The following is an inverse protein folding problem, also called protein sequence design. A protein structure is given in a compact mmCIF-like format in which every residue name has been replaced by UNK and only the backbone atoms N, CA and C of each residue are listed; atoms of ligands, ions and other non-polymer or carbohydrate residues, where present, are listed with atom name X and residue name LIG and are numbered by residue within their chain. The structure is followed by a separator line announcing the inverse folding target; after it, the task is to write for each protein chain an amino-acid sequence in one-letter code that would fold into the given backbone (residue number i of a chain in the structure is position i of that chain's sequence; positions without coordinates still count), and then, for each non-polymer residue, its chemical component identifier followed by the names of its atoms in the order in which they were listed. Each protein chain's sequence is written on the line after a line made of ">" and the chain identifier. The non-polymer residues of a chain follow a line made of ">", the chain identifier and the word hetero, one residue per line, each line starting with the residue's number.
data_IF_300059323811
#
_entry.id   IF_300059323811
#
_cell.length_a   1.000
_cell.length_b   1.000
_cell.length_c   1.000
_cell.angle_alpha   90.00
_cell.angle_beta   90.00
_cell.angle_gamma   90.00
#
_symmetry.space_group_name_H-M   'P 1'
#
loop_
_entity.id
_entity.type
_entity.pdbx_description
1 polymer ?
#
# COMPACT_ATOMS: atom_id res chain seq x y z
N UNK A 1 23.57 12.94 1.23
CA UNK A 1 23.04 14.41 1.39
C UNK A 1 23.10 14.40 2.42
N UNK A 2 23.61 15.79 2.99
CA UNK A 2 23.95 15.62 4.50
C UNK A 2 22.02 16.33 5.14
N UNK A 3 22.04 15.76 6.63
CA UNK A 3 20.84 15.80 7.02
C UNK A 3 20.69 16.91 7.29
N UNK A 4 19.79 17.79 7.41
CA UNK A 4 19.32 19.19 7.83
C UNK A 4 18.87 18.98 9.35
N UNK A 5 18.51 20.44 9.69
CA UNK A 5 18.64 20.62 11.59
C UNK A 5 17.50 20.53 11.80
N UNK A 6 15.93 19.52 11.23
CA UNK A 6 15.31 19.25 11.72
C UNK A 6 15.56 17.53 11.61
N UNK A 7 16.28 16.81 10.81
CA UNK A 7 16.48 15.53 11.22
C UNK A 7 17.22 15.25 12.48
N UNK A 8 18.44 16.37 12.53
CA UNK A 8 19.18 16.12 13.74
C UNK A 8 18.14 16.22 14.97
N UNK A 9 16.96 16.76 15.02
CA UNK A 9 16.48 16.25 16.06
C UNK A 9 15.15 15.07 16.19
N UNK A 10 14.42 15.00 14.91
CA UNK A 10 14.15 13.74 14.52
C UNK A 10 15.02 12.40 15.07
N UNK A 11 15.84 12.38 14.83
CA UNK A 11 16.73 11.13 14.59
C UNK A 11 16.77 11.10 16.18
N UNK A 12 17.31 10.98 16.98
CA UNK A 12 17.42 11.45 18.62
C UNK A 12 15.53 10.50 18.98
N UNK A 13 14.93 11.55 18.55
CA UNK A 13 13.26 10.80 19.19
C UNK A 13 12.68 9.91 18.68
N UNK A 14 13.06 9.21 17.22
CA UNK A 14 13.10 7.98 16.81
C UNK A 14 13.77 7.08 17.33
N UNK A 15 14.77 6.74 17.84
CA UNK A 15 15.75 6.18 18.44
C UNK A 15 14.88 5.68 19.67
N UNK A 16 14.60 6.87 20.33
CA UNK A 16 13.82 7.10 21.36
C UNK A 16 12.75 6.15 21.87
N UNK A 17 12.16 6.26 20.80
CA UNK A 17 10.94 5.21 20.41
C UNK A 17 10.74 3.61 19.92
N UNK A 18 11.81 3.65 19.40
CA UNK A 18 12.35 2.31 19.40
C UNK A 18 12.82 1.35 20.56
N UNK A 19 13.65 2.58 21.19
CA UNK A 19 14.14 1.67 22.54
C UNK A 19 13.17 1.83 23.72
N UNK A 20 12.23 2.78 23.66
CA UNK A 20 11.01 2.35 24.95
C UNK A 20 10.22 1.70 24.32
N UNK A 21 9.86 0.98 23.24
CA UNK A 21 9.33 -0.11 22.64
C UNK A 21 10.00 -1.50 22.31
N UNK A 22 11.38 -1.06 22.88
CA UNK A 22 11.73 -2.75 22.90
C UNK A 22 12.04 -3.16 21.76
N UNK A 23 12.14 -2.40 20.36
CA UNK A 23 12.76 -2.70 19.01
C UNK A 23 14.25 -2.98 18.77
N UNK A 24 14.58 -4.26 17.78
CA UNK A 24 16.12 -4.48 17.69
C UNK A 24 16.28 -3.33 17.02
N UNK A 25 15.58 -2.59 15.88
CA UNK A 25 15.70 -1.45 14.80
C UNK A 25 14.69 -0.12 14.98
N UNK A 26 15.34 1.10 14.31
CA UNK A 26 14.72 2.25 14.04
C UNK A 26 14.10 1.70 12.98
N UNK A 27 12.94 1.33 13.17
CA UNK A 27 11.52 1.12 11.80
C UNK A 27 11.03 2.32 11.39
N UNK A 28 10.23 2.12 9.96
CA UNK A 28 9.79 3.63 9.74
C UNK A 28 8.64 4.03 10.48
N UNK A 29 8.00 3.19 10.88
CA UNK A 29 6.96 3.68 12.21
C UNK A 29 7.49 4.78 13.22
N UNK A 30 8.61 4.09 13.62
CA UNK A 30 9.49 5.36 15.06
C UNK A 30 9.60 6.76 14.17
N UNK A 31 10.63 6.70 13.11
CA UNK A 31 10.46 7.77 12.28
C UNK A 31 9.41 8.70 12.09
N UNK A 32 7.96 8.04 12.17
CA UNK A 32 7.01 8.80 11.69
C UNK A 32 6.27 9.43 13.02
N UNK A 33 6.15 8.71 14.14
CA UNK A 33 6.51 9.09 15.38
C UNK A 33 7.21 10.17 15.47
N UNK A 34 8.27 10.51 15.42
CA UNK A 34 9.37 11.21 15.69
C UNK A 34 9.16 12.54 14.59
N UNK A 35 8.54 12.58 13.42
CA UNK A 35 8.05 13.52 12.49
C UNK A 35 6.54 14.32 13.18
N UNK A 36 6.11 13.53 13.89
CA UNK A 36 4.64 13.87 14.73
C UNK A 36 5.60 14.42 15.69
N UNK A 37 6.28 14.36 16.53
CA UNK A 37 6.59 14.80 17.57
C UNK A 37 7.44 16.22 17.74
N UNK A 38 8.06 16.21 16.49
CA UNK A 38 9.11 17.42 15.87
C UNK A 38 8.05 18.71 15.47
N UNK A 39 6.68 17.85 14.37
CA UNK A 39 6.17 18.66 14.07
C UNK A 39 5.00 19.60 15.26
N UNK A 40 5.41 19.09 16.33
CA UNK A 40 4.10 19.93 17.83
C UNK A 40 5.27 20.54 18.80
N UNK A 41 6.53 20.53 17.97
CA UNK A 41 7.41 21.58 18.95
C UNK A 41 7.28 22.40 19.42
N UNK A 42 6.53 23.29 20.51
CA UNK A 42 6.31 24.38 20.22
C UNK A 42 8.14 25.46 20.64
N UNK A 43 7.57 26.72 20.19
CA UNK A 43 9.10 27.69 20.15
C UNK A 43 9.71 27.39 21.59
N UNK A 44 9.09 27.35 22.48
CA UNK A 44 10.10 27.75 23.56
C UNK A 44 10.67 26.01 23.80
N UNK A 45 10.52 24.94 23.45
CA UNK A 45 11.00 24.08 23.19
C UNK A 45 12.73 24.22 22.28
N UNK A 46 12.14 24.38 21.10
CA UNK A 46 13.64 24.57 20.54
C UNK A 46 14.64 25.81 21.18
N UNK A 47 14.06 26.80 21.37
CA UNK A 47 15.21 27.99 22.04
C UNK A 47 15.81 27.45 22.99
N UNK A 48 15.13 26.20 24.28
CA UNK A 48 15.93 25.43 25.41
C UNK A 48 16.86 24.78 24.73
N UNK A 49 16.82 23.97 23.40
CA UNK A 49 17.84 22.88 22.55
C UNK A 49 18.95 23.69 21.93
N UNK A 50 18.86 24.89 21.48
CA UNK A 50 19.16 25.85 20.55
C UNK A 50 19.52 26.89 20.90
N UNK A 51 20.59 27.63 20.81
CA UNK A 51 20.69 29.35 21.17
C UNK A 51 20.41 30.29 19.95
N UNK A 52 21.38 29.74 18.92
CA UNK A 52 21.83 30.42 17.89
C UNK A 52 20.23 30.91 16.95
N UNK A 53 19.88 32.08 17.00
CA UNK A 53 18.69 33.01 16.30
C UNK A 53 18.44 32.57 15.23
N UNK A 54 19.61 31.91 14.15
CA UNK A 54 19.37 31.84 12.96
C UNK A 54 18.86 30.31 13.00
N UNK A 55 19.86 29.56 13.49
CA UNK A 55 19.33 27.85 13.79
C UNK A 55 17.55 27.57 13.89
N UNK A 56 17.21 28.35 15.31
CA UNK A 56 16.21 28.75 15.53
C UNK A 56 15.01 29.02 14.28
N UNK A 57 15.25 30.25 14.10
CA UNK A 57 14.40 30.35 12.99
C UNK A 57 14.18 28.90 11.66
N UNK A 58 15.60 28.62 11.10
CA UNK A 58 15.55 27.93 10.47
C UNK A 58 14.49 26.31 10.45
N UNK A 59 15.03 26.18 12.47
CA UNK A 59 14.37 25.37 12.60
C UNK A 59 12.21 24.91 12.87
N UNK A 60 12.09 26.33 12.93
CA UNK A 60 11.02 26.45 12.91
C UNK A 60 10.04 27.03 11.68
N UNK A 61 10.92 27.13 10.98
CA UNK A 61 10.36 27.47 9.47
C UNK A 61 10.29 25.78 8.84
N UNK A 62 11.58 24.78 9.00
CA UNK A 62 11.17 23.15 9.05
C UNK A 62 10.23 22.77 9.47
N UNK A 63 9.63 22.96 10.66
CA UNK A 63 8.83 22.76 11.52
C UNK A 63 7.64 22.90 10.95
N UNK A 64 7.16 24.43 10.60
CA UNK A 64 6.29 24.66 10.10
C UNK A 64 5.48 24.66 8.82
N UNK A 65 6.59 24.28 7.73
CA UNK A 65 6.54 23.20 6.32
C UNK A 65 5.95 21.57 6.75
N UNK A 66 6.55 21.12 7.62
CA UNK A 66 5.78 19.77 8.51
C UNK A 66 4.42 20.14 8.97
N UNK A 67 4.26 20.38 9.35
CA UNK A 67 2.65 21.16 10.38
C UNK A 67 1.65 21.72 8.84
N UNK A 68 2.22 22.42 8.44
CA UNK A 68 1.15 22.64 6.72
C UNK A 68 0.71 21.69 6.16
N UNK A 69 2.19 20.71 5.86
CA UNK A 69 1.77 19.49 5.30
C UNK A 69 0.57 18.59 6.12
N UNK A 70 1.08 18.28 7.40
CA UNK A 70 -0.50 17.33 8.26
C UNK A 70 -1.25 17.85 7.96
N UNK A 71 -1.55 19.26 8.31
CA UNK A 71 -2.79 20.15 8.04
C UNK A 71 -3.24 19.94 6.67
N UNK A 72 -2.34 20.00 5.51
CA UNK A 72 -3.26 19.64 4.46
C UNK A 72 -3.78 17.92 4.01
N UNK A 73 -3.04 17.12 4.82
CA UNK A 73 -3.91 15.83 5.06
C UNK A 73 -4.42 15.45 6.27
N UNK A 74 -6.08 16.64 6.81
CA UNK A 74 -6.68 16.61 7.83
C UNK A 74 -6.12 16.64 8.96
N UNK A 75 -4.45 16.09 9.37
CA UNK A 75 -3.91 15.94 10.42
C UNK A 75 -3.81 17.17 11.35
N UNK A 76 -4.68 17.91 11.88
CA UNK A 76 -4.24 19.03 13.08
C UNK A 76 -3.52 18.68 14.57
N UNK A 77 -3.12 19.31 14.64
CA UNK A 77 -1.70 19.57 15.87
C UNK A 77 -1.99 20.64 16.93
N UNK A 78 -2.06 20.05 17.98
CA UNK A 78 -1.68 18.78 18.29
C UNK A 78 -2.33 17.90 18.99
N UNK A 79 -3.64 17.97 18.67
CA UNK A 79 -5.12 17.29 18.97
C UNK A 79 -4.77 15.85 18.42
N UNK A 80 -5.16 16.03 16.87
CA UNK A 80 -5.40 14.57 15.72
C UNK A 80 -3.71 14.47 16.28
N UNK A 81 -2.60 14.79 15.67
CA UNK A 81 -1.29 13.85 15.72
C UNK A 81 -0.79 13.14 16.76
N UNK A 82 -1.46 13.84 18.39
CA UNK A 82 -1.10 13.37 19.49
C UNK A 82 -2.34 11.47 19.47
N UNK A 83 -3.27 11.84 19.06
CA UNK A 83 -4.03 10.28 18.99
C UNK A 83 -3.57 9.76 17.74
N UNK A 84 -2.77 9.92 16.75
CA UNK A 84 -2.03 9.16 15.84
C UNK A 84 -1.11 8.18 16.73
N UNK A 85 -0.04 9.24 17.34
CA UNK A 85 0.67 8.73 18.13
C UNK A 85 0.65 7.76 18.96
N UNK A 86 -0.67 8.21 19.61
CA UNK A 86 -0.82 6.99 20.46
C UNK A 86 -1.06 5.62 20.27
N UNK A 87 -2.16 5.83 19.25
CA UNK A 87 -2.69 4.51 18.50
C UNK A 87 -1.21 3.43 17.89
N UNK A 88 -0.42 4.30 17.63
CA UNK A 88 0.56 3.97 16.64
C UNK A 88 1.40 3.12 17.34
N UNK A 89 1.77 3.42 18.60
CA UNK A 89 2.70 2.87 19.48
C UNK A 89 2.00 1.42 19.97
N UNK A 90 0.69 1.79 20.53
CA UNK A 90 -0.37 0.65 20.66
C UNK A 90 -0.33 -0.25 20.06
N UNK A 91 -0.73 -0.38 18.21
CA UNK A 91 -0.38 -0.99 17.27
C UNK A 91 0.91 -1.71 17.27
N UNK A 92 2.58 -0.93 17.41
CA UNK A 92 3.67 -1.34 17.49
C UNK A 92 3.96 -2.38 18.58
N UNK A 93 2.98 -2.35 19.34
CA UNK A 93 3.41 -3.03 20.74
C UNK A 93 4.94 -3.16 21.00
N UNK A 94 5.55 -3.97 22.43
CA UNK A 94 6.81 -3.97 22.44
C UNK A 94 7.20 -5.27 21.69
N UNK A 95 7.99 -5.60 21.53
CA UNK A 95 8.85 -6.56 20.02
C UNK A 95 10.03 -7.48 21.19
N UNK A 96 10.03 -6.86 22.85
CA UNK A 96 10.97 -7.99 23.65
C UNK A 96 12.57 -8.10 23.45
N UNK A 97 12.69 -7.24 22.23
CA UNK A 97 13.90 -6.45 22.59
C UNK A 97 14.30 -5.37 23.50
N UNK A 98 15.00 -5.45 24.43
CA UNK A 98 15.27 -4.76 25.48
C UNK A 98 16.70 -4.43 25.70
N UNK A 99 16.69 -2.65 25.18
CA UNK A 99 17.74 -2.16 24.93
C UNK A 99 18.51 -1.69 26.12
N UNK A 100 20.11 -2.60 26.16
CA UNK A 100 20.65 -2.22 27.16
C UNK A 100 22.19 -1.26 27.20
N UNK A 101 21.43 -0.13 28.08
CA UNK A 101 22.98 0.99 28.19
C UNK A 101 23.52 1.36 26.54
N UNK A 102 24.86 1.82 26.98
CA UNK A 102 25.57 1.94 25.93
C UNK A 102 25.61 1.29 24.35
N UNK A 103 24.64 1.05 24.14
CA UNK A 103 24.30 0.14 22.63
C UNK A 103 23.87 1.38 21.99
N UNK A 104 24.19 1.15 20.70
CA UNK A 104 23.38 1.86 19.54
C UNK A 104 22.54 0.83 18.68
N UNK A 105 21.60 2.02 18.88
CA UNK A 105 19.76 1.49 17.90
C UNK A 105 20.79 1.88 16.58
N UNK A 106 20.44 0.87 15.44
CA UNK A 106 21.05 1.16 13.97
C UNK A 106 19.27 0.82 13.25
N UNK A 107 19.25 1.60 12.42
CA UNK A 107 18.17 1.75 11.67
C UNK A 107 17.78 0.15 10.60
N UNK A 108 16.78 -0.08 10.32
CA UNK A 108 15.97 -0.99 9.33
C UNK A 108 16.58 -1.19 8.55
N UNK A 109 16.36 -1.87 7.19
CA UNK A 109 17.01 -1.57 5.88
C UNK A 109 15.99 -0.82 5.16
N UNK A 110 14.51 -0.86 5.76
CA UNK A 110 13.09 -0.26 5.31
C UNK A 110 13.50 1.48 5.58
N UNK A 111 14.18 1.76 6.84
CA UNK A 111 14.44 3.20 7.35
C UNK A 111 15.37 3.43 6.64
N UNK A 112 16.80 2.74 5.95
CA UNK A 112 17.39 3.14 5.13
C UNK A 112 17.12 3.74 3.94
N UNK A 113 16.59 2.85 3.64
CA UNK A 113 15.81 3.27 1.93
C UNK A 113 15.04 4.09 2.07
N UNK A 114 14.12 4.59 3.27
CA UNK A 114 13.03 5.87 3.32
C UNK A 114 13.98 7.30 3.65
N UNK A 115 15.15 6.90 3.88
CA UNK A 115 16.29 8.14 4.09
C UNK A 115 16.25 8.76 2.66
N UNK A 116 17.23 7.35 2.09
CA UNK A 116 17.46 7.79 0.54
C UNK A 116 16.38 8.70 -0.78
N UNK A 117 15.32 7.98 -0.23
CA UNK A 117 14.17 8.41 -1.28
C UNK A 117 13.55 9.93 -0.39
N UNK A 118 13.83 10.22 0.95
CA UNK A 118 13.54 12.00 0.87
C UNK A 118 14.95 12.57 0.89
N UNK A 119 16.37 11.90 0.93
CA UNK A 119 17.29 13.10 -0.29
C UNK A 119 16.71 12.69 -1.30
N UNK A 120 16.36 12.17 -2.26
CA UNK A 120 16.45 12.51 -3.77
C UNK A 120 14.64 12.89 -3.66
N UNK A 121 14.15 13.19 -2.77
CA UNK A 121 13.34 14.46 -2.92
C UNK A 121 13.72 15.93 -2.83
N UNK A 122 14.41 15.59 -1.90
CA UNK A 122 15.23 17.16 -1.45
C UNK A 122 16.21 17.51 -2.45
N UNK A 123 17.23 16.82 -2.77
CA UNK A 123 17.81 17.01 -4.33
C UNK A 123 16.75 17.71 -5.58
N UNK A 124 15.55 16.35 -5.93
CA UNK A 124 15.05 17.46 -6.86
C UNK A 124 14.63 18.49 -6.46
N UNK A 125 13.79 18.67 -5.26
CA UNK A 125 13.59 20.52 -4.99
C UNK A 125 14.66 21.39 -5.20
N UNK A 126 16.04 20.79 -5.28
CA UNK A 126 17.33 21.63 -5.44
C UNK A 126 17.84 22.29 -4.15
N UNK A 127 17.37 21.26 -3.01
CA UNK A 127 17.86 21.72 -1.19
C UNK A 127 19.01 20.69 -1.27
N UNK A 128 20.32 21.78 -0.92
CA UNK A 128 21.45 20.90 -0.33
C UNK A 128 21.50 19.97 1.01
N UNK A 129 20.39 20.32 1.94
CA UNK A 129 20.03 19.59 2.72
C UNK A 129 18.68 18.42 2.82
N UNK A 130 18.03 18.06 3.34
CA UNK A 130 17.13 17.26 3.56
C UNK A 130 15.94 17.26 4.77
N UNK A 131 15.35 17.32 4.98
CA UNK A 131 14.33 17.86 6.48
C UNK A 131 13.36 17.08 6.77
N UNK A 132 12.73 17.40 7.63
CA UNK A 132 11.23 16.47 8.16
C UNK A 132 10.30 16.36 7.45
N UNK A 133 10.33 17.38 6.67
CA UNK A 133 9.28 17.20 5.40
C UNK A 133 9.16 16.21 4.29
N UNK A 134 10.83 16.36 3.81
CA UNK A 134 10.86 15.31 2.77
C UNK A 134 10.93 13.98 3.63
N UNK A 135 11.26 13.56 4.59
CA UNK A 135 11.20 12.72 5.95
C UNK A 135 9.33 11.88 5.65
N UNK A 136 8.90 13.01 5.96
CA UNK A 136 7.29 12.76 5.84
C UNK A 136 6.50 12.37 4.63
N UNK A 137 7.23 13.08 3.32
CA UNK A 137 6.86 12.66 2.09
C UNK A 137 7.16 11.37 1.51
N UNK A 138 8.48 11.16 2.30
CA UNK A 138 9.02 9.60 2.25
C UNK A 138 8.18 8.59 2.82
N UNK A 139 7.96 8.49 4.09
CA UNK A 139 7.29 7.99 4.49
C UNK A 139 5.60 7.96 4.25
N UNK A 140 5.06 8.79 3.53
CA UNK A 140 3.51 8.79 3.29
C UNK A 140 3.65 8.08 2.27
N UNK A 141 4.58 8.17 1.36
CA UNK A 141 5.09 7.59 0.05
C UNK A 141 5.48 5.63 -0.11
N UNK A 142 5.48 5.45 1.55
CA UNK A 142 6.30 3.98 1.86
C UNK A 142 5.48 3.44 2.45
N UNK A 143 5.01 1.89 1.88
CA UNK A 143 4.39 1.04 2.18
C UNK A 143 4.54 0.58 3.91
N UNK A 144 4.61 1.26 4.71
CA UNK A 144 4.66 0.99 6.24
C UNK A 144 2.90 0.30 6.39
N UNK A 145 2.47 -0.43 6.61
CA UNK A 145 1.03 -1.10 7.18
C UNK A 145 0.93 -0.50 8.13
N UNK A 146 1.59 -0.34 9.48
CA UNK A 146 1.34 0.01 10.51
C UNK A 146 1.00 1.93 10.44
N UNK A 147 1.77 2.68 9.51
CA UNK A 147 1.62 4.08 9.39
C UNK A 147 0.15 4.36 8.42
N UNK A 148 -0.40 3.12 7.40
CA UNK A 148 -1.35 3.28 6.70
C UNK A 148 -2.65 2.85 7.45
N UNK A 149 -2.60 1.86 8.38
CA UNK A 149 -3.51 1.59 9.29
C UNK A 149 -3.80 2.98 10.20
N UNK A 150 -2.77 3.45 10.96
CA UNK A 150 -3.38 3.93 12.26
C UNK A 150 -3.62 5.42 11.47
N UNK A 151 -3.06 6.04 10.09
CA UNK A 151 -4.27 7.18 9.36
C UNK A 151 -5.45 6.72 8.80
N UNK A 152 -5.94 5.57 8.40
CA UNK A 152 -7.09 5.28 8.05
C UNK A 152 -7.74 5.38 8.98
N UNK A 153 -7.73 4.33 10.41
CA UNK A 153 -8.20 4.50 11.58
C UNK A 153 -8.80 6.39 11.97
N UNK A 154 -7.97 7.37 12.10
CA UNK A 154 -7.80 8.51 12.14
C UNK A 154 -8.34 9.50 11.03
N UNK A 155 -9.50 8.36 10.22
CA UNK A 155 -10.54 9.01 8.94
C UNK A 155 -9.60 9.96 7.94
N UNK A 156 -7.97 9.52 7.59
CA UNK A 156 -7.64 10.03 6.78
C UNK A 156 -7.54 9.32 5.95
N UNK A 157 -8.48 9.58 4.67
CA UNK A 157 -8.50 8.53 3.55
C UNK A 157 -7.62 9.40 2.65
N UNK A 158 -7.14 8.99 1.38
CA UNK A 158 -6.47 9.49 0.35
C UNK A 158 -5.23 9.54 0.42
N UNK A 159 -4.19 9.36 1.17
CA UNK A 159 -3.03 8.59 1.27
C UNK A 159 -2.56 7.57 0.33
N UNK A 160 -3.50 6.54 -0.07
CA UNK A 160 -3.21 5.94 -1.71
C UNK A 160 -3.28 6.47 -2.58
N UNK A 161 -3.03 8.22 -2.13
CA UNK A 161 -2.47 8.53 -4.09
C UNK A 161 -1.10 8.66 -3.80
N UNK A 162 -0.24 9.03 -3.00
CA UNK A 162 1.05 8.96 -2.75
C UNK A 162 1.84 7.68 -2.86
N UNK A 163 1.12 6.63 -3.67
CA UNK A 163 1.92 5.86 -3.76
C UNK A 163 2.38 5.36 -5.49
N UNK A 164 3.45 5.86 -5.82
CA UNK A 164 4.23 6.13 -7.27
C UNK A 164 3.92 4.78 -7.53
N UNK A 165 2.86 4.70 -8.64
CA UNK A 165 3.06 3.01 -9.45
C UNK A 165 2.63 3.94 -10.76
N UNK A 166 3.59 4.93 -10.94
CA UNK A 166 3.23 5.39 -12.51
C UNK A 166 3.13 4.44 -14.12
N UNK A 167 3.44 3.00 -13.80
CA UNK A 167 3.77 2.04 -14.33
C UNK A 167 1.93 1.44 -14.18
N UNK A 168 1.39 1.41 -13.29
CA UNK A 168 -0.38 0.84 -13.16
C UNK A 168 -0.94 1.94 -13.12
N UNK A 169 -0.71 3.00 -13.02
CA UNK A 169 -0.89 4.13 -13.36
C UNK A 169 -1.31 4.94 -14.83
N UNK A 170 -0.89 4.14 -15.84
CA UNK A 170 -0.57 3.72 -17.09
C UNK A 170 -1.25 3.18 -17.88
N UNK A 171 -1.06 1.91 -16.95
CA UNK A 171 -1.49 0.65 -17.80
C UNK A 171 -2.70 -0.51 -17.26
N UNK A 172 -2.95 0.79 -16.26
CA UNK A 172 -4.39 -0.21 -15.24
C UNK A 172 -5.41 0.87 -15.16
N UNK A 173 -6.31 0.51 -14.33
CA UNK A 173 -7.19 1.05 -14.10
C UNK A 173 -7.97 0.85 -12.95
N UNK A 174 -7.97 1.81 -12.06
CA UNK A 174 -7.63 1.99 -10.50
C UNK A 174 -9.66 1.89 -10.47
N UNK A 175 -10.13 0.39 -10.33
CA UNK A 175 -11.95 0.00 -9.75
C UNK A 175 -11.56 0.31 -8.30
N UNK A 176 -10.88 0.25 -7.39
CA UNK A 176 -11.43 1.00 -6.06
C UNK A 176 -11.87 2.65 -6.28
N UNK A 177 -10.82 3.11 -7.15
CA UNK A 177 -11.08 4.51 -7.40
C UNK A 177 -12.81 5.22 -8.19
N UNK A 178 -12.64 3.92 -8.94
CA UNK A 178 -14.43 4.19 -9.94
C UNK A 178 -15.22 3.36 -8.89
N UNK A 179 -15.17 2.69 -7.59
CA UNK A 179 -16.11 2.16 -6.83
C UNK A 179 -16.54 3.60 -5.78
N UNK A 180 -15.58 4.09 -5.25
CA UNK A 180 -15.71 4.72 -4.25
C UNK A 180 -16.29 6.15 -5.13
N UNK A 181 -15.59 6.93 -5.94
CA UNK A 181 -16.86 7.64 -7.07
C UNK A 181 -18.14 7.09 -7.44
N UNK A 182 -18.62 6.24 -7.37
CA UNK A 182 -20.27 5.42 -7.95
C UNK A 182 -20.59 5.44 -6.66
N UNK A 183 -20.21 5.29 -5.25
CA UNK A 183 -20.62 4.98 -3.81
C UNK A 183 -20.92 6.50 -3.77
N UNK A 184 -20.49 7.48 -3.84
CA UNK A 184 -20.54 8.89 -3.49
C UNK A 184 -21.99 9.80 -4.16
N UNK A 185 -21.63 9.12 -5.35
CA UNK A 185 -23.19 9.51 -6.31
C UNK A 185 -24.58 8.65 -5.95
N UNK A 186 -24.47 7.80 -4.72
CA UNK A 186 -25.41 6.90 -4.21
C UNK A 186 -26.14 5.91 -5.58
N UNK A 187 -25.08 5.51 -6.36
CA UNK A 187 -25.07 4.12 -7.43
C UNK A 187 -25.13 3.10 -6.85
N UNK A 188 -26.08 2.59 -6.18
CA UNK A 188 -26.05 0.86 -5.76
C UNK A 188 -26.15 0.57 -7.18
N UNK A 189 -24.82 -0.66 -7.57
CA UNK A 189 -25.27 -1.76 -8.94
C UNK A 189 -25.64 -2.42 -7.93
N UNK A 190 -26.56 -3.69 -9.14
CA UNK A 190 -26.78 -4.70 -8.71
C UNK A 190 -25.80 -5.86 -8.76
N UNK A 191 -24.69 -4.88 -8.93
CA UNK A 191 -23.35 -6.16 -9.10
C UNK A 191 -23.01 -6.08 -7.70
N UNK A 192 -23.09 -5.32 -7.03
CA UNK A 192 -23.07 -5.29 -4.98
C UNK A 192 -23.69 -6.30 -4.52
N UNK A 193 -25.06 -6.62 -4.88
CA UNK A 193 -25.95 -7.70 -4.61
C UNK A 193 -25.76 -8.95 -4.85
N UNK A 194 -24.22 -9.24 -5.93
CA UNK A 194 -24.29 -10.31 -6.23
C UNK A 194 -23.46 -11.51 -5.37
N UNK A 195 -23.81 -12.35 -4.75
CA UNK A 195 -22.91 -13.37 -3.81
C UNK A 195 -21.24 -13.76 -4.09
N UNK A 196 -21.31 -13.34 -5.34
CA UNK A 196 -19.76 -13.86 -5.79
C UNK A 196 -18.94 -12.79 -5.48
N UNK A 197 -19.39 -11.65 -5.92
CA UNK A 197 -18.67 -10.64 -5.17
C UNK A 197 -18.34 -10.36 -4.14
N UNK A 198 -19.07 -10.46 -2.97
CA UNK A 198 -18.93 -11.02 -1.55
C UNK A 198 -17.77 -11.97 -1.37
N UNK A 199 -17.90 -13.27 -1.68
CA UNK A 199 -17.21 -14.02 -1.54
C UNK A 199 -16.08 -13.86 -1.72
N UNK A 200 -15.23 -13.41 -3.15
CA UNK A 200 -14.42 -12.74 -3.41
C UNK A 200 -13.97 -11.97 -2.67
N UNK A 201 -14.58 -10.84 -2.56
CA UNK A 201 -13.64 -10.22 -1.44
C UNK A 201 -13.45 -9.95 -0.33
N UNK A 202 -14.30 -10.95 0.14
CA UNK A 202 -14.08 -11.95 1.63
C UNK A 202 -12.72 -12.62 1.66
N UNK A 203 -12.17 -13.33 0.29
CA UNK A 203 -11.09 -13.98 0.23
C UNK A 203 -10.40 -13.55 0.26
N UNK A 204 -10.19 -12.05 -0.66
CA UNK A 204 -8.92 -11.80 -1.45
C UNK A 204 -7.96 -10.57 -0.15
N UNK A 205 -9.35 -9.86 0.49
CA UNK A 205 -8.96 -8.80 1.65
C UNK A 205 -9.99 -9.36 3.04
N UNK A 206 -9.80 -10.05 3.06
CA UNK A 206 -9.92 -11.01 4.87
C UNK A 206 -8.58 -11.65 5.32
N UNK A 207 -7.00 -11.80 4.50
CA UNK A 207 -6.29 -11.96 5.30
C UNK A 207 -5.48 -12.93 5.02
N UNK A 208 -5.96 -14.11 3.68
CA UNK A 208 -5.71 -15.20 3.07
C UNK A 208 -4.99 -14.72 2.25
N UNK A 209 -3.65 -15.35 2.10
CA UNK A 209 -2.64 -14.95 1.10
C UNK A 209 -2.93 -15.30 -0.41
N UNK A 210 -3.96 -15.73 -0.55
CA UNK A 210 -4.50 -16.65 -1.81
C UNK A 210 -5.17 -15.66 -2.92
N UNK A 211 -4.77 -16.28 -4.04
CA UNK A 211 -5.60 -15.49 -5.17
C UNK A 211 -6.58 -16.61 -5.87
N UNK A 212 -7.38 -15.27 -6.60
CA UNK A 212 -8.86 -16.10 -6.87
C UNK A 212 -8.27 -16.10 -8.49
N UNK A 213 -8.85 -17.24 -9.07
CA UNK A 213 -9.69 -17.81 -10.58
C UNK A 213 -10.65 -17.84 -11.08
N UNK A 214 -11.52 -16.37 -11.37
CA UNK A 214 -12.34 -16.49 -11.87
C UNK A 214 -12.80 -17.24 -13.02
N UNK A 215 -13.48 -18.71 -12.80
CA UNK A 215 -13.84 -19.47 -14.08
C UNK A 215 -15.33 -18.99 -14.74
N UNK A 216 -15.16 -18.45 -15.83
CA UNK A 216 -16.58 -17.89 -16.52
C UNK A 216 -17.66 -18.91 -16.32
N UNK A 217 -18.24 -19.39 -16.44
CA UNK A 217 -19.49 -20.04 -17.07
C UNK A 217 -21.25 -19.73 -17.58
N UNK A 218 -20.91 -18.57 -18.60
CA UNK A 218 -21.98 -17.94 -18.55
C UNK A 218 -21.90 -16.60 -19.16
N UNK A 219 -23.12 -15.98 -19.52
CA UNK A 219 -23.00 -14.47 -19.92
C UNK A 219 -22.36 -13.53 -19.49
N UNK A 220 -22.17 -13.95 -17.93
CA UNK A 220 -21.70 -12.47 -16.87
C UNK A 220 -19.96 -12.72 -16.74
N UNK A 221 -18.75 -11.75 -17.31
CA UNK A 221 -17.98 -11.61 -17.39
C UNK A 221 -17.14 -11.71 -16.41
N UNK A 222 -16.01 -12.09 -16.10
CA UNK A 222 -15.13 -11.53 -14.62
C UNK A 222 -14.96 -10.68 -14.65
N UNK A 223 -14.64 -9.57 -15.54
CA UNK A 223 -14.66 -8.09 -15.55
C UNK A 223 -15.86 -7.41 -14.91
N UNK A 224 -16.96 -8.01 -14.96
CA UNK A 224 -18.20 -7.08 -14.08
C UNK A 224 -17.92 -7.78 -12.53
N UNK A 225 -17.23 -9.44 -12.56
CA UNK A 225 -17.50 -9.50 -11.00
C UNK A 225 -16.43 -8.62 -10.68
N UNK A 226 -15.12 -8.54 -11.23
CA UNK A 226 -13.90 -7.47 -10.75
C UNK A 226 -14.62 -6.34 -10.18
N UNK A 227 -15.31 -5.65 -10.96
CA UNK A 227 -15.88 -4.50 -10.60
C UNK A 227 -17.02 -4.64 -9.58
N UNK A 228 -17.96 -5.37 -9.79
CA UNK A 228 -18.29 -5.62 -8.19
C UNK A 228 -17.81 -5.85 -7.02
N UNK A 229 -16.88 -6.98 -6.67
CA UNK A 229 -15.66 -6.43 -6.07
C UNK A 229 -15.09 -5.51 -5.64
N UNK A 230 -14.86 -4.67 -6.28
CA UNK A 230 -14.25 -3.34 -6.03
C UNK A 230 -15.53 -2.20 -5.23
N UNK A 231 -16.99 -2.49 -6.31
CA UNK A 231 -18.02 -1.59 -5.42
C UNK A 231 -17.84 -2.41 -4.05
N UNK A 232 -18.25 -3.65 -3.62
CA UNK A 232 -18.23 -4.04 -2.31
C UNK A 232 -17.48 -3.80 -1.66
N UNK A 233 -16.03 -3.62 -1.82
CA UNK A 233 -15.00 -3.46 -0.88
C UNK A 233 -15.01 -2.04 -0.79
N UNK A 234 -15.79 -0.54 -0.95
CA UNK A 234 -15.98 0.36 -0.71
C UNK A 234 -17.39 0.81 0.85
N UNK A 235 -17.93 -0.82 0.48
CA UNK A 235 -19.53 -0.51 0.95
C UNK A 235 -18.94 -0.89 2.59
N UNK A 236 -20.47 -0.68 3.20
CA UNK A 236 -20.25 -0.63 5.14
C UNK A 236 -19.97 -1.89 5.17
N UNK A 237 -20.52 -2.84 4.46
CA UNK A 237 -20.29 -4.09 4.91
C UNK A 237 -18.78 -4.58 4.17
N UNK A 238 -17.88 -3.99 3.60
CA UNK A 238 -16.54 -3.96 2.99
C UNK A 238 -15.63 -5.01 4.29
N UNK A 239 -14.64 -5.80 3.77
CA UNK A 239 -13.75 -6.67 5.10
C UNK A 239 -12.86 -5.97 5.19
N UNK A 240 -12.48 -5.64 6.22
CA UNK A 240 -11.38 -5.10 7.20
C UNK A 240 -9.78 -4.51 6.43
N UNK A 241 -9.73 -5.81 5.61
CA UNK A 241 -8.54 -5.06 4.59
C UNK A 241 -9.01 -4.37 3.42
N UNK A 242 -9.96 -4.10 2.93
CA UNK A 242 -10.72 -3.36 1.47
C UNK A 242 -9.99 -2.22 1.80
N UNK A 243 -10.06 -1.50 3.04
CA UNK A 243 -9.55 -0.28 2.92
C UNK A 243 -8.26 0.27 3.04
N UNK A 244 -7.48 -0.91 3.07
CA UNK A 244 -6.05 -0.39 2.78
C UNK A 244 -5.23 -1.10 1.23
N UNK A 245 -6.24 -1.56 0.27
CA UNK A 245 -5.69 -2.50 -0.64
C UNK A 245 -6.47 -1.62 -1.89
N UNK A 246 -5.77 -1.40 -3.01
CA UNK A 246 -6.03 -0.94 -4.21
C UNK A 246 -6.60 -2.44 -5.27
N UNK A 247 -7.97 -2.40 -5.91
CA UNK A 247 -8.09 -3.27 -6.68
C UNK A 247 -7.59 -2.30 -8.58
N UNK A 248 -6.65 -3.01 -9.00
CA UNK A 248 -5.94 -2.33 -10.33
C UNK A 248 -6.51 -3.74 -11.32
N UNK A 249 -7.64 -3.06 -12.17
CA UNK A 249 -7.63 -3.82 -13.88
C UNK A 249 -6.33 -3.51 -14.49
N UNK A 250 -5.52 -4.40 -15.36
CA UNK A 250 -4.49 -4.32 -16.06
C UNK A 250 -5.30 -4.22 -17.41
N UNK A 251 -4.86 -3.10 -17.98
CA UNK A 251 -5.06 -2.82 -19.68
C UNK A 251 -4.29 -3.18 -20.07
N UNK A 252 -3.29 -4.42 -20.81
CA UNK A 252 -2.38 -3.82 -21.59
C UNK A 252 -2.63 -3.93 -23.30
N UNK A 253 -2.41 -3.28 -24.49
CA UNK A 253 -3.19 -3.37 -25.55
C UNK A 253 -2.67 -4.69 -26.03
N UNK A 254 -3.51 -5.43 -26.88
CA UNK A 254 -3.62 -6.91 -27.51
C UNK A 254 -2.61 -7.00 -28.89
N UNK A 255 -2.43 -6.05 -29.20
CA UNK A 255 -1.07 -5.86 -30.28
C UNK A 255 0.16 -5.79 -30.12
N UNK A 256 0.67 -5.74 -29.22
CA UNK A 256 2.23 -5.75 -28.37
C UNK A 256 2.70 -7.01 -29.04
N UNK A 257 3.86 -7.19 -28.78
CA UNK A 257 5.04 -7.95 -29.30
C UNK A 257 5.41 -9.16 -27.88
N UNK A 258 5.44 -10.46 -28.15
CA UNK A 258 5.37 -11.13 -26.67
C UNK A 258 6.51 -10.70 -26.06
N UNK A 259 7.27 -9.78 -26.06
CA UNK A 259 8.71 -9.56 -25.42
C UNK A 259 8.42 -8.70 -24.97
N UNK A 260 7.74 -7.71 -25.44
CA UNK A 260 7.36 -6.10 -24.91
C UNK A 260 5.87 -6.56 -23.69
N UNK A 261 5.54 -7.63 -23.88
CA UNK A 261 4.44 -7.66 -23.25
C UNK A 261 4.95 -8.82 -21.93
N UNK A 262 5.91 -9.35 -21.89
CA UNK A 262 6.70 -10.12 -21.19
C UNK A 262 7.24 -9.23 -19.83
N UNK A 263 7.86 -8.31 -20.99
CA UNK A 263 8.57 -6.99 -19.76
C UNK A 263 7.46 -5.70 -19.20
N UNK A 264 6.52 -5.52 -20.03
CA UNK A 264 5.44 -4.71 -19.32
C UNK A 264 5.00 -5.37 -18.00
N UNK A 265 4.05 -6.31 -18.53
CA UNK A 265 3.75 -7.22 -17.19
C UNK A 265 4.83 -7.33 -16.04
N UNK A 266 5.72 -7.98 -16.75
CA UNK A 266 6.56 -7.91 -15.31
C UNK A 266 7.19 -6.73 -14.76
N UNK A 267 7.34 -5.73 -15.52
CA UNK A 267 7.25 -4.12 -14.65
C UNK A 267 6.66 -4.19 -13.58
N UNK A 268 4.50 -3.90 -14.41
CA UNK A 268 3.83 -4.14 -13.01
C UNK A 268 3.77 -4.74 -12.30
N UNK A 269 4.19 -5.98 -12.27
CA UNK A 269 4.19 -7.32 -11.09
C UNK A 269 4.64 -6.64 -10.58
N UNK A 270 6.01 -6.32 -10.46
CA UNK A 270 7.04 -5.93 -9.34
C UNK A 270 6.76 -4.31 -9.07
N UNK A 271 6.13 -3.86 -9.79
CA UNK A 271 5.12 -2.87 -9.41
C UNK A 271 4.38 -2.19 -8.09
N UNK A 272 3.13 -3.64 -8.42
CA UNK A 272 2.30 -4.09 -7.27
C UNK A 272 2.83 -4.95 -6.06
N UNK A 273 4.01 -5.35 -6.35
CA UNK A 273 4.75 -6.45 -5.39
C UNK A 273 5.74 -5.11 -4.81
N UNK A 274 6.55 -4.11 -5.15
CA UNK A 274 6.79 -3.08 -4.52
C UNK A 274 5.70 -2.42 -3.23
N UNK A 275 4.65 -1.53 -3.95
CA UNK A 275 3.62 -1.64 -3.55
C UNK A 275 3.16 -2.18 -2.57
N UNK A 276 3.04 -3.60 -2.15
CA UNK A 276 2.34 -4.54 -1.39
C UNK A 276 0.76 -4.37 -0.68
N UNK A 277 0.18 -3.26 -1.45
CA UNK A 277 -1.20 -3.34 -1.37
C UNK A 277 -1.82 -3.41 -2.40
N UNK A 278 -1.56 -3.57 -3.61
CA UNK A 278 -1.99 -3.71 -5.01
C UNK A 278 -2.74 -5.29 -4.65
N UNK A 279 -3.80 -5.48 -5.18
CA UNK A 279 -4.51 -6.40 -5.73
C UNK A 279 -4.42 -6.25 -7.32
N UNK A 280 -3.97 -7.20 -8.14
CA UNK A 280 -3.83 -6.72 -9.57
C UNK A 280 -4.97 -7.58 -10.53
N UNK A 281 -6.26 -7.04 -11.23
CA UNK A 281 -6.70 -7.85 -12.10
C UNK A 281 -6.60 -7.97 -13.10
N UNK A 282 -6.16 -9.46 -13.42
CA UNK A 282 -6.19 -9.87 -15.26
C UNK A 282 -6.92 -10.65 -15.75
N UNK A 283 -7.97 -9.74 -16.70
CA UNK A 283 -8.63 -10.80 -17.50
C UNK A 283 -7.83 -11.81 -18.37
N UNK A 284 -8.43 -12.54 -18.97
CA UNK A 284 -7.92 -13.45 -19.97
C UNK A 284 -6.24 -13.90 -19.62
N UNK A 285 -6.77 -14.32 -18.12
CA UNK A 285 -5.33 -14.75 -17.76
C UNK A 285 -4.62 -16.03 -18.34
N UNK A 286 -5.29 -17.10 -19.34
CA UNK A 286 -4.90 -17.98 -20.18
C UNK A 286 -3.56 -17.20 -21.46
N UNK A 287 -4.57 -16.42 -21.80
CA UNK A 287 -3.51 -15.61 -22.63
C UNK A 287 -2.13 -15.72 -22.21
N UNK A 288 -1.51 -14.89 -20.90
CA UNK A 288 -0.34 -14.96 -20.52
C UNK A 288 0.61 -16.04 -20.18
N UNK A 289 -0.45 -17.38 -20.23
CA UNK A 289 0.46 -18.22 -19.98
C UNK A 289 0.30 -19.29 -21.38
N UNK A 290 0.00 -18.37 -22.32
CA UNK A 290 0.83 -19.12 -23.59
C UNK A 290 1.91 -18.46 -24.01
N UNK A 291 2.60 -17.28 -23.36
CA UNK A 291 3.61 -16.72 -23.48
C UNK A 291 5.12 -17.29 -23.59
N UNK A 292 4.98 -18.82 -23.01
CA UNK A 292 6.33 -19.50 -23.37
C UNK A 292 6.36 -19.45 -21.12
N UNK A 293 7.62 -20.23 -21.17
CA UNK A 293 7.69 -20.65 -19.32
C UNK A 293 8.13 -19.51 -18.96
N UNK A 294 8.24 -18.64 -19.02
CA UNK A 294 9.12 -17.05 -18.49
C UNK A 294 7.82 -16.28 -17.45
N UNK A 295 7.11 -15.87 -18.30
CA UNK A 295 6.19 -14.89 -17.82
C UNK A 295 5.42 -15.77 -16.96
N UNK A 296 5.01 -16.96 -17.13
CA UNK A 296 3.90 -17.99 -15.89
C UNK A 296 5.04 -18.47 -14.87
N UNK A 297 6.43 -18.21 -15.33
CA UNK A 297 7.52 -19.03 -13.78
C UNK A 297 7.88 -17.73 -13.08
N UNK A 298 7.69 -16.50 -13.67
CA UNK A 298 7.58 -15.28 -12.94
C UNK A 298 6.28 -15.33 -11.87
N UNK A 299 5.23 -15.13 -12.18
CA UNK A 299 4.30 -14.98 -11.47
C UNK A 299 3.79 -16.09 -10.61
N UNK A 300 4.16 -17.75 -11.16
CA UNK A 300 4.52 -18.80 -9.65
C UNK A 300 4.76 -18.11 -9.05
N UNK A 301 6.12 -17.66 -9.00
CA UNK A 301 7.22 -17.37 -7.84
C UNK A 301 7.27 -16.46 -7.06
N UNK A 302 6.27 -15.02 -7.61
CA UNK A 302 5.58 -13.95 -6.76
C UNK A 302 3.97 -14.59 -6.07
N UNK A 303 3.59 -15.08 -6.54
CA UNK A 303 2.19 -15.31 -5.96
C UNK A 303 3.17 -16.77 -5.02
N UNK A 304 3.62 -17.68 -5.06
CA UNK A 304 4.58 -18.59 -3.73
C UNK A 304 4.85 -17.99 -2.79
N UNK A 305 5.83 -17.09 -3.01
CA UNK A 305 5.81 -15.85 -2.07
C UNK A 305 5.55 -15.06 -1.44
N UNK A 306 4.06 -15.01 -1.95
CA UNK A 306 3.40 -13.92 -1.26
C UNK A 306 3.34 -12.65 -1.58
N UNK A 307 4.12 -12.23 -2.76
CA UNK A 307 4.39 -10.81 -2.46
C UNK A 307 3.53 -10.28 -3.75
N UNK A 308 2.99 -10.87 -4.30
CA UNK A 308 1.54 -10.22 -4.86
C UNK A 308 0.43 -11.11 -4.72
N UNK A 309 -0.95 -10.40 -5.02
CA UNK A 309 -2.21 -11.16 -5.40
C UNK A 309 -2.84 -10.68 -6.74
N UNK A 310 -3.58 -11.27 -7.03
CA UNK A 310 -4.26 -11.62 -8.13
C UNK A 310 -5.46 -12.15 -8.15
N UNK A 311 -6.95 -11.27 -8.89
CA UNK A 311 -7.70 -11.52 -9.24
C UNK A 311 -8.09 -12.01 -10.71
N UNK A 312 -7.98 -13.40 -11.23
CA UNK A 312 -7.23 -13.79 -12.73
C UNK A 312 -8.63 -14.04 -13.15
N UNK A 313 -9.05 -13.86 -14.57
CA UNK A 313 -10.54 -13.87 -15.24
C UNK A 313 -9.99 -15.17 -16.33
N UNK A 314 -10.93 -16.17 -16.39
CA UNK A 314 -10.78 -17.11 -17.78
C UNK A 314 -12.25 -17.77 -17.57
N UNK A 315 -12.14 -18.03 -19.18
CA UNK A 315 -12.81 -19.32 -19.80
C UNK A 315 -13.18 -20.59 -19.31
N UNK A 316 -13.81 -21.18 -19.18
CA UNK A 316 -13.63 -22.88 -19.01
C UNK A 316 -13.31 -23.23 -19.62
N UNK A 317 -13.10 -23.53 -21.30
CA UNK A 317 -12.70 -24.25 -21.97
C UNK A 317 -10.94 -24.37 -21.70
N UNK A 318 -10.36 -22.46 -21.29
CA UNK A 318 -9.49 -22.52 -21.40
C UNK A 318 -8.68 -22.68 -19.82
N UNK A 319 -9.47 -22.93 -18.73
CA UNK A 319 -9.18 -23.54 -17.68
C UNK A 319 -8.86 -24.60 -17.42
N UNK A 320 -9.64 -25.28 -18.41
CA UNK A 320 -9.49 -27.16 -18.93
C UNK A 320 -8.34 -27.65 -19.52
N UNK A 321 -7.98 -26.57 -20.18
CA UNK A 321 -6.75 -26.36 -21.24
C UNK A 321 -5.50 -25.99 -20.56
N UNK A 322 -5.31 -25.10 -19.28
CA UNK A 322 -4.62 -24.42 -19.32
C UNK A 322 -3.94 -24.42 -17.91
N UNK A 323 -4.91 -24.56 -17.14
CA UNK A 323 -4.49 -24.52 -15.69
C UNK A 323 -4.74 -25.74 -14.76
N UNK A 324 -5.73 -25.98 -15.28
CA UNK A 324 -6.69 -27.13 -14.73
C UNK A 324 -5.41 -28.52 -14.16
N UNK A 325 -4.56 -28.59 -15.33
CA UNK A 325 -3.31 -29.78 -15.97
C UNK A 325 -2.05 -29.31 -15.04
N UNK A 326 -2.09 -28.46 -14.51
CA UNK A 326 -0.71 -28.05 -13.73
C UNK A 326 -0.89 -27.32 -12.34
N UNK A 327 -0.32 -28.51 -11.56
CA UNK A 327 -0.46 -28.64 -9.83
C UNK A 327 -0.31 -27.18 -9.49
N UNK A 328 0.68 -26.44 -10.00
CA UNK A 328 0.97 -25.00 -9.13
C UNK A 328 0.53 -24.49 -9.45
N UNK A 329 -0.42 -24.10 -9.99
CA UNK A 329 -1.62 -23.35 -10.51
C UNK A 329 -2.99 -23.40 -9.67
N UNK A 330 -3.18 -24.67 -9.35
CA UNK A 330 -4.45 -25.15 -8.35
C UNK A 330 -3.79 -25.00 -6.72
N UNK A 331 -2.62 -24.74 -6.69
CA UNK A 331 -2.18 -24.39 -5.22
C UNK A 331 -2.23 -22.74 -5.02
N UNK A 332 -1.56 -22.18 -6.09
CA UNK A 332 -1.69 -20.70 -6.16
C UNK A 332 -2.99 -20.08 -6.41
N UNK A 333 -4.01 -20.81 -7.05
CA UNK A 333 -5.00 -19.88 -7.20
C UNK A 333 -6.66 -20.77 -6.71
N UNK A 334 -6.97 -20.08 -5.34
CA UNK A 334 -8.54 -20.67 -5.36
C UNK A 334 -9.43 -20.39 -6.78
N UNK A 335 -10.36 -21.34 -7.32
CA UNK A 335 -11.21 -21.47 -8.58
C UNK A 335 -12.53 -21.11 -7.66
N UNK A 336 -13.25 -20.04 -8.15
CA UNK A 336 -14.50 -19.33 -8.07
C UNK A 336 -15.05 -19.67 -9.54
N UNK A 337 -16.52 -20.57 -9.75
CA UNK A 337 -17.18 -20.81 -10.74
C UNK A 337 -17.96 -19.43 -10.83
N UNK A 338 -18.50 -18.75 -11.85
CA UNK A 338 -19.37 -17.65 -12.19
C UNK A 338 -20.56 -18.35 -12.82
N UNK A 339 -21.68 -18.25 -12.06
CA UNK A 339 -22.51 -18.81 -13.37
C UNK A 339 -23.75 -17.35 -13.29
N UNK A 340 -24.35 -18.09 -14.40
CA UNK A 340 -25.59 -16.99 -14.58
C UNK A 340 -26.62 -17.57 -13.61
N UNK A 341 -26.99 -16.23 -12.96
CA UNK A 341 -27.77 -16.22 -11.82
C UNK A 341 -29.07 -17.00 -11.91
N UNK A 342 -28.79 -18.54 -11.41
CA UNK A 342 -30.70 -18.91 -11.22
C UNK A 342 -30.05 -20.00 -9.92
N UNK A 343 -30.61 -19.50 -8.67
CA UNK A 343 -29.79 -19.70 -7.16
C UNK A 343 -29.87 -21.13 -7.19
N UNK A 344 -28.49 -21.75 -7.07
CA UNK A 344 -27.88 -22.08 -6.22
C UNK A 344 -26.31 -22.28 -6.73
N UNK A 345 -25.97 -21.94 -5.02
CA UNK A 345 -24.25 -21.96 -5.13
C UNK A 345 -23.65 -23.03 -4.86
N UNK A 346 -23.17 -23.94 -5.35
CA UNK A 346 -22.70 -25.09 -5.03
C UNK A 346 -21.20 -24.62 -4.63
N UNK A 347 -21.36 -24.58 -3.21
CA UNK A 347 -19.74 -24.70 -2.91
C UNK A 347 -18.99 -25.59 -2.90
#
# INVERSE_FOLDING_TARGET
>A
MEPGLSIQIAWPLAAKEAIDSEHEFIEPPHLFLAVLKFSELERRHIEQIETNPMVIAALLSERDGTRKRLQELSIEIPDKSRSIRYNLRKRLGRKGHPFHGNQVIHRSNASRQLCVKAEDMARKEGSATWCALNLLEALLASNSLEITEVLADAGISGIRAFMNTPHLDRYGQDLSALAMEKQKDNIEGSEAKDPVCKVVADDIYGGKKGSILLIQKGKRSSSEVAEGVAVYSVGKFSPPGAKTKRLIAIDIPGDIKLEELESTLGTLLQEASRAGNIILYIDRFHDYLKTGPGLPGLIKRMLSEGKIQLICGTAEEAYHHYIEKDPAWKRLLRPVWIHDLNGTLRL
#
